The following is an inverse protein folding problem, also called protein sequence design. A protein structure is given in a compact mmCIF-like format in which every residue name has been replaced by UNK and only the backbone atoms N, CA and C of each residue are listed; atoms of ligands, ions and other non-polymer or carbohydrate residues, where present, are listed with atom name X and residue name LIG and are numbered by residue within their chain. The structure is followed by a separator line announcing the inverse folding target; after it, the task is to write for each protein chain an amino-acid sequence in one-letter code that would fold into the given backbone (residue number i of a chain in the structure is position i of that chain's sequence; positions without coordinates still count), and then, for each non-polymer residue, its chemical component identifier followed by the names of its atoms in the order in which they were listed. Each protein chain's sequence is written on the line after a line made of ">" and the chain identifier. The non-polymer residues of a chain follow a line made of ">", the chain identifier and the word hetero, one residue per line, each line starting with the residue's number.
data_IF_319753528614
#
_entry.id   IF_319753528614
#
_cell.length_a   1.000
_cell.length_b   1.000
_cell.length_c   1.000
_cell.angle_alpha   90.00
_cell.angle_beta   90.00
_cell.angle_gamma   90.00
#
_symmetry.space_group_name_H-M   'P 1'
#
loop_
_entity.id
_entity.type
_entity.pdbx_description
1 polymer ?
#
# COMPACT_ATOMS: atom_id res chain seq x y z
N UNK A 1 -13.91 114.36 -15.98
CA UNK A 1 -13.79 113.26 -16.78
C UNK A 1 -12.66 112.59 -16.03
N UNK A 2 -12.95 111.43 -16.20
CA UNK A 2 -13.20 109.90 -17.09
C UNK A 2 -13.94 109.15 -15.59
N UNK A 3 -14.60 108.45 -16.35
CA UNK A 3 -14.69 106.70 -16.14
C UNK A 3 -13.62 106.13 -17.07
N UNK A 4 -12.97 105.80 -15.51
CA UNK A 4 -11.77 104.49 -16.17
C UNK A 4 -12.51 103.30 -16.35
N UNK A 5 -12.66 102.99 -17.54
CA UNK A 5 -13.58 101.76 -17.77
C UNK A 5 -12.42 100.43 -16.81
N UNK A 6 -13.46 99.85 -16.44
CA UNK A 6 -13.41 98.77 -15.47
C UNK A 6 -13.31 97.48 -16.82
N UNK A 7 -12.48 97.75 -17.65
CA UNK A 7 -12.23 96.69 -18.88
C UNK A 7 -11.35 95.26 -18.62
N UNK A 8 -10.35 95.53 -17.70
CA UNK A 8 -9.87 94.52 -17.22
C UNK A 8 -10.14 93.62 -16.09
N UNK A 9 -11.38 93.07 -15.80
CA UNK A 9 -12.26 92.43 -15.38
C UNK A 9 -12.18 91.52 -16.10
N UNK A 10 -12.60 91.67 -17.30
CA UNK A 10 -13.81 90.78 -18.24
C UNK A 10 -12.69 89.63 -19.01
N UNK A 11 -11.46 89.89 -19.47
CA UNK A 11 -10.90 89.00 -19.87
C UNK A 11 -10.13 87.68 -18.86
N UNK A 12 -10.00 87.70 -17.74
CA UNK A 12 -10.08 86.77 -16.78
C UNK A 12 -10.97 85.89 -16.49
N UNK A 13 -11.76 86.38 -16.20
CA UNK A 13 -13.01 85.36 -15.87
C UNK A 13 -13.66 84.06 -16.89
N UNK A 14 -13.13 83.97 -18.39
CA UNK A 14 -13.51 82.73 -19.25
C UNK A 14 -12.63 81.64 -19.44
N UNK A 15 -11.74 81.48 -18.89
CA UNK A 15 -10.51 80.85 -19.45
C UNK A 15 -9.84 79.49 -18.32
N UNK A 16 -10.14 78.43 -18.76
CA UNK A 16 -9.27 77.41 -17.70
C UNK A 16 -7.84 78.21 -17.34
N UNK A 17 -7.80 78.52 -16.38
CA UNK A 17 -6.89 79.30 -15.83
C UNK A 17 -5.31 78.36 -15.35
N UNK A 18 -4.32 78.71 -15.95
CA UNK A 18 -3.10 77.97 -15.71
C UNK A 18 -2.93 77.98 -14.12
N UNK A 19 -3.49 78.93 -13.02
CA UNK A 19 -3.53 78.24 -11.65
C UNK A 19 -4.13 77.16 -11.46
N UNK A 20 -5.48 76.48 -12.30
CA UNK A 20 -6.20 75.68 -12.11
C UNK A 20 -5.28 74.57 -12.39
N UNK A 21 -4.60 74.37 -13.41
CA UNK A 21 -3.83 73.50 -13.78
C UNK A 21 -2.55 72.81 -12.91
N UNK A 22 -2.00 73.83 -12.62
CA UNK A 22 -1.08 74.00 -11.37
C UNK A 22 -1.32 73.68 -9.76
N UNK A 23 -2.52 73.78 -9.59
CA UNK A 23 -3.41 73.31 -8.06
C UNK A 23 -3.05 72.23 -7.78
N UNK A 24 -3.84 71.34 -9.58
CA UNK A 24 -3.92 70.13 -9.72
C UNK A 24 -2.91 69.08 -9.94
N UNK A 25 -1.81 69.17 -10.62
CA UNK A 25 -0.76 68.79 -10.70
C UNK A 25 0.27 68.90 -8.74
N UNK A 26 0.03 69.82 -7.72
CA UNK A 26 0.38 70.05 -6.71
C UNK A 26 2.14 70.88 -7.16
N UNK A 27 1.92 72.01 -8.33
CA UNK A 27 3.04 72.65 -8.40
C UNK A 27 2.39 74.32 -7.79
N UNK A 28 3.71 74.74 -7.29
CA UNK A 28 3.48 76.01 -6.58
C UNK A 28 3.58 76.91 -7.77
N UNK A 29 2.20 77.47 -7.81
CA UNK A 29 2.18 78.68 -9.03
C UNK A 29 2.88 79.82 -8.64
N UNK A 30 4.01 80.40 -9.50
CA UNK A 30 5.00 81.19 -9.00
C UNK A 30 4.77 82.42 -10.49
N UNK A 31 5.06 83.66 -10.11
CA UNK A 31 4.95 84.67 -10.47
C UNK A 31 3.49 85.59 -10.48
N UNK A 32 3.11 86.58 -11.53
CA UNK A 32 2.17 87.64 -11.27
C UNK A 32 0.22 86.54 -10.60
N UNK A 33 0.28 85.36 -11.11
CA UNK A 33 -0.83 84.28 -10.52
C UNK A 33 -1.08 84.17 -9.39
N UNK A 34 0.24 84.35 -8.39
CA UNK A 34 0.22 84.35 -6.98
C UNK A 34 -0.69 85.44 -6.13
N UNK A 35 -1.22 86.80 -7.07
CA UNK A 35 -1.46 87.32 -6.41
C UNK A 35 -3.20 88.07 -6.91
N UNK A 36 -3.45 87.10 -8.13
CA UNK A 36 -4.56 86.94 -8.67
C UNK A 36 -5.84 86.63 -7.88
N UNK A 37 -7.04 87.49 -7.96
CA UNK A 37 -7.79 87.09 -7.68
C UNK A 37 -8.70 85.98 -8.01
N UNK A 38 -9.18 85.01 -7.19
CA UNK A 38 -9.84 83.91 -7.39
C UNK A 38 -11.24 84.13 -7.41
N UNK A 39 -12.39 83.78 -8.72
CA UNK A 39 -13.39 83.70 -8.72
C UNK A 39 -14.12 82.50 -8.59
N UNK A 40 -15.37 82.41 -8.43
CA UNK A 40 -15.81 81.50 -7.93
C UNK A 40 -16.22 79.94 -8.99
N UNK A 41 -16.01 80.77 -10.33
CA UNK A 41 -15.78 79.31 -11.05
C UNK A 41 -14.12 78.89 -11.12
N UNK A 42 -13.71 79.51 -10.68
CA UNK A 42 -11.96 78.65 -10.71
C UNK A 42 -11.88 77.88 -9.66
N UNK A 43 -12.80 78.45 -8.51
CA UNK A 43 -12.63 77.54 -7.38
C UNK A 43 -13.56 76.14 -7.63
N UNK A 44 -14.77 76.10 -8.38
CA UNK A 44 -15.43 75.27 -8.46
C UNK A 44 -14.65 74.55 -9.17
N UNK A 45 -14.08 74.85 -10.51
CA UNK A 45 -13.56 73.83 -11.23
C UNK A 45 -12.53 73.22 -10.28
N UNK A 46 -11.64 73.99 -9.55
CA UNK A 46 -10.65 73.16 -8.95
C UNK A 46 -11.16 72.13 -7.58
N UNK A 47 -12.42 72.40 -7.10
CA UNK A 47 -13.16 71.46 -6.58
C UNK A 47 -13.19 70.23 -7.45
N UNK A 48 -14.15 70.51 -8.36
CA UNK A 48 -14.69 69.62 -9.21
C UNK A 48 -13.51 68.51 -9.35
N UNK A 49 -12.36 68.97 -9.86
CA UNK A 49 -11.03 68.35 -10.70
C UNK A 49 -10.39 67.35 -9.49
N UNK A 50 -10.71 68.06 -7.85
CA UNK A 50 -9.39 66.95 -7.37
C UNK A 50 -10.72 66.04 -7.22
N UNK A 51 -12.10 66.04 -6.85
CA UNK A 51 -12.68 64.98 -6.98
C UNK A 51 -12.60 64.46 -7.76
N UNK A 52 -12.22 64.68 -9.30
CA UNK A 52 -12.71 63.86 -10.20
C UNK A 52 -11.10 63.02 -10.30
N UNK A 53 -9.90 63.29 -10.00
CA UNK A 53 -8.76 63.18 -10.02
C UNK A 53 -8.43 61.99 -9.02
N UNK A 54 -8.71 62.49 -8.07
CA UNK A 54 -8.86 61.00 -6.72
C UNK A 54 -8.27 60.33 -6.39
N UNK A 55 -7.72 58.69 -6.45
CA UNK A 55 -7.25 57.95 -6.03
C UNK A 55 -6.81 56.93 -7.00
N UNK A 56 -5.48 56.48 -7.31
CA UNK A 56 -5.39 55.54 -8.34
C UNK A 56 -4.32 54.35 -7.19
N UNK A 57 -5.19 53.37 -7.80
CA UNK A 57 -4.97 51.98 -7.27
C UNK A 57 -4.27 50.90 -8.25
N UNK A 58 -3.32 50.10 -7.91
CA UNK A 58 -3.11 49.16 -8.84
C UNK A 58 -2.55 47.49 -7.96
N UNK A 59 -3.18 46.55 -8.31
CA UNK A 59 -2.80 45.45 -7.69
C UNK A 59 -1.86 44.69 -8.59
N UNK A 60 -0.99 43.46 -8.39
CA UNK A 60 -0.22 43.24 -8.80
C UNK A 60 -0.01 42.56 -10.41
N UNK A 61 -1.68 42.05 -11.30
CA UNK A 61 -1.43 42.27 -12.24
C UNK A 61 -0.94 44.12 -13.04
N UNK A 62 -1.25 44.83 -12.63
CA UNK A 62 -0.71 46.08 -13.00
C UNK A 62 -1.93 47.27 -13.57
N UNK A 63 -2.92 46.51 -13.23
CA UNK A 63 -4.10 47.66 -13.71
C UNK A 63 -3.83 48.39 -12.98
N UNK A 64 -3.73 49.45 -13.49
CA UNK A 64 -4.47 51.17 -12.77
C UNK A 64 -6.45 51.01 -11.98
N UNK A 65 -6.77 51.43 -11.26
CA UNK A 65 -8.35 51.78 -11.44
C UNK A 65 -7.99 53.21 -10.40
N UNK A 66 -9.35 54.62 -11.06
CA UNK A 66 -9.21 55.52 -9.90
C UNK A 66 -10.43 55.20 -9.38
N UNK A 67 -9.88 55.70 -7.91
CA UNK A 67 -11.52 56.19 -7.39
C UNK A 67 -11.39 57.76 -6.97
N UNK A 68 -12.73 58.14 -7.17
CA UNK A 68 -12.62 59.85 -7.00
C UNK A 68 -12.74 59.96 -5.47
N UNK A 69 -12.62 60.93 -4.84
CA UNK A 69 -12.81 61.64 -3.73
C UNK A 69 -14.47 61.48 -3.20
N UNK A 70 -14.73 60.14 -1.84
CA UNK A 70 -15.86 60.06 -1.84
C UNK A 70 -16.50 58.83 -2.54
N UNK A 71 -15.64 57.99 -3.50
CA UNK A 71 -15.92 57.02 -3.93
C UNK A 71 -15.77 56.00 -3.08
N UNK A 72 -16.43 54.81 -2.79
CA UNK A 72 -15.85 53.33 -2.05
C UNK A 72 -14.71 52.20 -2.61
N UNK A 73 -13.49 52.33 -2.32
CA UNK A 73 -12.53 51.23 -2.48
C UNK A 73 -12.90 49.55 -1.92
N UNK A 74 -13.05 49.05 -2.54
CA UNK A 74 -13.54 47.49 -1.82
C UNK A 74 -12.65 46.52 -1.77
N UNK A 75 -11.81 45.90 -1.05
CA UNK A 75 -11.06 44.98 -1.32
C UNK A 75 -11.49 43.68 -0.84
N UNK A 76 -11.09 42.95 -1.32
CA UNK A 76 -11.79 41.28 -1.03
C UNK A 76 -10.77 40.48 -1.36
N UNK A 77 -10.79 38.89 -0.51
CA UNK A 77 -11.30 37.86 -1.00
C UNK A 77 -11.37 37.20 -1.60
N UNK A 78 -10.78 35.91 -2.60
CA UNK A 78 -11.94 35.17 -3.11
C UNK A 78 -13.29 34.71 -2.69
N UNK A 79 -13.39 34.75 -1.09
CA UNK A 79 -14.52 34.58 -0.83
C UNK A 79 -14.12 33.08 -0.13
N UNK A 80 -13.62 31.85 -0.72
CA UNK A 80 -12.92 30.53 -0.29
C UNK A 80 -11.91 30.47 0.67
N UNK A 81 -10.71 30.60 0.26
CA UNK A 81 -9.62 30.31 1.08
C UNK A 81 -8.93 31.79 1.96
N UNK A 82 -9.56 32.73 1.02
CA UNK A 82 -9.19 34.05 1.81
C UNK A 82 -10.24 35.17 1.88
N UNK A 83 -10.40 35.42 2.76
CA UNK A 83 -11.04 36.89 3.03
C UNK A 83 -10.45 38.07 3.92
N UNK A 84 -11.16 39.27 3.72
CA UNK A 84 -10.48 40.42 4.25
C UNK A 84 -11.92 40.86 5.03
N UNK A 85 -11.61 41.85 5.84
CA UNK A 85 -12.57 42.15 7.01
C UNK A 85 -12.13 43.81 7.55
N UNK A 86 -13.06 44.68 7.27
CA UNK A 86 -12.53 46.10 8.19
C UNK A 86 -12.90 46.14 9.44
N UNK A 87 -11.74 46.81 10.21
CA UNK A 87 -12.16 47.27 11.80
C UNK A 87 -12.13 49.01 11.43
N UNK A 88 -13.65 49.48 11.65
CA UNK A 88 -13.55 50.93 11.50
C UNK A 88 -13.30 51.78 12.78
N UNK A 89 -12.99 50.95 13.88
CA UNK A 89 -12.61 51.98 15.08
C UNK A 89 -11.22 51.74 15.00
N UNK A 90 -10.35 50.97 14.20
CA UNK A 90 -8.88 51.07 13.83
C UNK A 90 -8.35 51.76 12.85
N UNK A 91 -9.13 51.95 11.46
CA UNK A 91 -8.95 51.87 10.40
C UNK A 91 -8.14 50.92 9.71
N UNK A 92 -7.81 49.81 10.29
CA UNK A 92 -7.20 48.41 9.95
C UNK A 92 -8.07 47.66 8.67
N UNK A 93 -7.04 46.77 7.69
CA UNK A 93 -7.61 45.76 7.19
C UNK A 93 -6.90 44.82 7.63
N UNK A 94 -8.23 43.94 8.25
CA UNK A 94 -7.26 42.69 8.59
C UNK A 94 -7.39 41.36 7.47
N UNK A 95 -6.89 40.49 6.86
CA UNK A 95 -6.96 39.15 5.89
C UNK A 95 -6.49 38.21 6.84
N UNK A 96 -7.70 36.87 6.42
CA UNK A 96 -7.88 35.76 7.29
C UNK A 96 -7.55 34.78 5.81
N UNK A 97 -6.77 33.93 6.16
CA UNK A 97 -6.36 32.53 5.51
C UNK A 97 -6.66 31.69 5.79
N UNK A 98 -8.53 30.96 5.64
CA UNK A 98 -9.05 29.61 6.18
C UNK A 98 -8.28 28.65 5.42
N UNK A 99 -7.83 28.16 6.94
CA UNK A 99 -6.99 26.81 6.92
C UNK A 99 -7.83 25.89 7.17
N UNK A 100 -7.26 24.59 6.83
CA UNK A 100 -7.82 23.29 7.33
C UNK A 100 -6.80 22.05 8.14
N UNK A 101 -7.65 22.34 8.92
CA UNK A 101 -6.93 21.30 10.32
C UNK A 101 -7.16 19.91 10.34
N UNK A 102 -7.56 19.78 9.60
CA UNK A 102 -8.13 18.17 8.87
C UNK A 102 -8.34 17.93 7.25
N UNK A 103 -8.22 16.75 6.86
CA UNK A 103 -8.54 16.06 5.74
C UNK A 103 -9.65 15.17 5.82
N UNK A 104 -10.66 15.29 5.28
CA UNK A 104 -12.04 14.06 5.13
C UNK A 104 -12.18 13.20 4.05
N UNK A 105 -12.28 11.92 3.99
CA UNK A 105 -12.83 11.58 2.44
C UNK A 105 -14.02 12.11 1.74
N UNK A 106 -15.00 12.19 3.11
CA UNK A 106 -16.33 12.59 2.41
C UNK A 106 -16.09 14.17 2.29
N UNK A 107 -15.96 14.47 1.00
CA UNK A 107 -15.73 16.12 0.54
C UNK A 107 -17.06 16.35 0.66
N UNK A 108 -18.55 15.58 0.62
CA UNK A 108 -19.88 16.19 0.33
C UNK A 108 -20.10 16.88 2.05
N UNK A 109 -19.63 16.59 3.09
CA UNK A 109 -20.20 17.07 4.47
C UNK A 109 -18.96 17.82 5.13
N UNK A 110 -17.77 17.40 4.44
CA UNK A 110 -16.30 18.35 4.94
C UNK A 110 -16.88 19.89 5.00
N UNK A 111 -16.24 20.45 5.90
CA UNK A 111 -16.45 22.02 6.13
C UNK A 111 -14.95 22.26 5.86
N UNK A 112 -13.67 21.71 5.78
CA UNK A 112 -12.52 21.82 5.16
C UNK A 112 -12.66 22.04 3.11
N UNK A 113 -13.41 21.42 2.73
CA UNK A 113 -13.01 20.85 1.61
C UNK A 113 -12.81 21.89 0.78
N UNK A 114 -13.01 23.29 0.81
CA UNK A 114 -12.54 24.42 0.17
C UNK A 114 -11.40 25.56 0.73
N UNK A 115 -10.55 24.95 1.88
CA UNK A 115 -9.58 25.92 2.29
C UNK A 115 -8.78 25.14 1.99
N UNK A 116 -7.55 26.00 2.46
CA UNK A 116 -6.08 25.52 2.14
C UNK A 116 -4.95 24.88 3.29
N UNK A 117 -5.28 23.63 2.54
CA UNK A 117 -4.81 22.65 3.99
C UNK A 117 -3.59 22.77 4.35
N UNK A 118 -3.35 22.57 5.42
CA UNK A 118 -1.87 23.00 6.35
C UNK A 118 -1.07 21.28 6.11
N UNK A 119 0.42 21.46 6.35
CA UNK A 119 0.53 20.05 6.55
C UNK A 119 0.78 19.48 7.44
N UNK A 120 0.10 20.17 8.95
CA UNK A 120 -0.18 19.08 9.91
C UNK A 120 -1.61 18.24 9.68
N UNK A 121 -2.41 19.05 8.69
CA UNK A 121 -3.60 18.34 8.29
C UNK A 121 -3.46 16.93 7.76
N UNK A 122 -2.01 17.55 6.34
CA UNK A 122 -2.07 16.28 5.58
C UNK A 122 -1.31 15.11 6.58
N UNK A 123 0.13 15.27 7.02
CA UNK A 123 0.44 14.62 8.04
C UNK A 123 -0.38 13.61 8.71
N UNK A 124 -1.58 14.37 9.44
CA UNK A 124 -2.40 13.21 10.63
C UNK A 124 -3.30 12.54 9.72
N UNK A 125 -3.68 12.90 8.26
CA UNK A 125 -4.43 12.11 7.32
C UNK A 125 -3.68 11.05 6.48
N UNK A 126 -2.10 11.21 6.32
CA UNK A 126 -1.15 10.44 5.95
C UNK A 126 -1.36 9.21 7.38
N UNK A 127 -0.83 9.49 8.19
CA UNK A 127 -0.72 8.86 9.64
C UNK A 127 -1.95 7.74 9.11
N UNK A 128 -3.13 8.91 9.60
CA UNK A 128 -4.41 7.38 9.37
C UNK A 128 -4.18 7.04 8.82
N UNK A 129 -3.58 6.88 7.49
CA UNK A 129 -4.15 5.55 6.58
C UNK A 129 -2.99 5.09 6.09
N UNK A 130 -2.22 5.05 7.30
CA UNK A 130 -0.80 4.22 7.50
C UNK A 130 -1.29 3.81 8.16
N UNK A 131 -1.42 3.76 9.42
CA UNK A 131 -2.17 3.12 10.98
C UNK A 131 -2.90 1.71 10.29
N UNK A 132 -3.48 2.60 9.64
CA UNK A 132 -4.49 0.97 9.18
C UNK A 132 -3.60 -0.01 8.38
N UNK A 133 -2.47 0.20 8.15
CA UNK A 133 -1.44 -1.16 7.19
C UNK A 133 -0.71 -1.34 7.97
N UNK A 134 -1.15 -2.91 8.02
CA UNK A 134 -0.16 -3.42 9.11
C UNK A 134 1.29 -3.38 9.51
N UNK A 135 2.27 -2.53 10.19
CA UNK A 135 3.33 -2.40 10.53
C UNK A 135 4.18 -3.89 10.44
N UNK A 136 3.03 -5.19 10.86
CA UNK A 136 3.52 -5.96 11.42
C UNK A 136 3.36 -7.33 10.59
N UNK A 137 3.89 -8.05 10.17
CA UNK A 137 3.19 -9.74 9.37
C UNK A 137 3.21 -10.68 10.86
N UNK A 138 1.51 -11.22 11.16
CA UNK A 138 1.48 -12.40 12.28
C UNK A 138 1.62 -13.32 11.26
N UNK A 139 2.57 -14.74 12.30
CA UNK A 139 2.29 -15.90 11.81
C UNK A 139 1.90 -16.64 13.15
N UNK A 140 1.22 -17.66 12.69
CA UNK A 140 0.53 -19.17 13.26
C UNK A 140 1.23 -20.46 12.55
N UNK A 141 1.31 -21.21 13.28
CA UNK A 141 2.17 -22.19 11.95
C UNK A 141 1.04 -23.93 13.43
N UNK A 142 1.25 -24.78 12.61
CA UNK A 142 0.55 -25.96 13.71
C UNK A 142 0.49 -26.39 15.21
N UNK A 143 1.15 -25.44 15.65
CA UNK A 143 1.71 -25.40 16.95
C UNK A 143 0.62 -24.19 17.61
N UNK A 144 0.39 -23.23 17.20
CA UNK A 144 0.01 -22.34 17.19
C UNK A 144 -1.94 -22.28 17.88
N UNK A 145 -2.18 -23.31 18.26
CA UNK A 145 -3.68 -23.72 18.03
C UNK A 145 -3.91 -23.01 19.65
N UNK A 146 -4.85 -23.12 20.37
CA UNK A 146 -5.70 -22.95 21.56
C UNK A 146 -4.39 -22.12 22.51
N UNK A 147 -4.18 -20.71 22.30
CA UNK A 147 -3.36 -20.10 22.95
C UNK A 147 -1.79 -20.68 22.85
N UNK A 148 -1.70 -21.30 21.97
CA UNK A 148 -0.16 -21.49 21.48
C UNK A 148 0.98 -20.17 20.97
N UNK A 149 2.03 -20.30 20.97
CA UNK A 149 3.18 -19.27 20.79
C UNK A 149 2.77 -19.12 19.28
N UNK A 150 2.27 -17.22 19.14
CA UNK A 150 2.57 -16.98 17.61
C UNK A 150 4.06 -15.99 17.75
N UNK A 151 4.14 -15.92 16.20
CA UNK A 151 5.15 -14.93 15.53
C UNK A 151 4.54 -13.65 15.08
N UNK A 152 5.61 -12.94 14.98
CA UNK A 152 5.23 -11.46 14.38
C UNK A 152 6.65 -10.87 13.96
N UNK A 153 6.62 -10.60 12.46
CA UNK A 153 7.79 -10.15 12.21
C UNK A 153 7.15 -8.42 11.60
N UNK A 154 8.19 -7.75 12.25
CA UNK A 154 7.94 -6.48 12.12
C UNK A 154 8.89 -5.79 10.80
N UNK A 155 7.85 -5.50 9.98
CA UNK A 155 8.22 -5.11 8.15
C UNK A 155 9.04 -4.09 8.34
N UNK A 156 9.38 -3.24 8.91
CA UNK A 156 10.35 -2.00 8.98
C UNK A 156 11.71 -2.43 8.99
N UNK A 157 12.30 -3.01 10.09
CA UNK A 157 13.16 -3.53 10.54
C UNK A 157 13.52 -5.04 10.36
N UNK A 158 12.55 -6.01 10.21
CA UNK A 158 12.91 -7.41 10.37
C UNK A 158 13.05 -8.02 8.99
N UNK A 159 13.73 -9.18 8.89
CA UNK A 159 13.52 -10.41 7.86
C UNK A 159 12.63 -11.44 8.17
N UNK A 160 11.72 -12.09 7.55
CA UNK A 160 11.01 -13.64 7.81
C UNK A 160 12.32 -14.22 7.70
N UNK A 161 12.58 -14.85 8.75
CA UNK A 161 13.48 -16.38 8.47
C UNK A 161 12.88 -17.29 8.17
N UNK A 162 12.61 -18.22 7.15
CA UNK A 162 12.24 -19.12 7.67
C UNK A 162 12.78 -20.38 7.32
N UNK A 163 12.97 -20.97 8.48
CA UNK A 163 14.26 -22.36 9.04
C UNK A 163 13.69 -23.69 9.07
N UNK A 164 14.33 -24.77 8.40
CA UNK A 164 14.24 -26.14 7.90
C UNK A 164 14.85 -26.92 9.72
N UNK A 165 14.54 -27.73 9.96
CA UNK A 165 15.21 -28.33 11.30
C UNK A 165 16.42 -29.17 10.56
N UNK A 166 17.73 -28.66 11.36
CA UNK A 166 19.17 -28.71 11.21
C UNK A 166 19.12 -30.36 10.34
N UNK A 167 19.86 -30.31 9.20
CA UNK A 167 19.94 -31.76 8.62
C UNK A 167 18.94 -32.38 8.20
N UNK A 168 17.89 -31.74 8.41
CA UNK A 168 16.46 -32.52 7.97
C UNK A 168 15.84 -31.92 6.61
N UNK A 169 15.34 -30.75 6.52
CA UNK A 169 15.20 -29.44 6.01
C UNK A 169 15.64 -28.51 5.50
N UNK A 170 16.20 -28.54 4.45
CA UNK A 170 17.06 -27.03 3.50
C UNK A 170 15.79 -26.31 3.26
N UNK A 171 16.26 -24.76 3.53
CA UNK A 171 15.04 -23.87 3.11
C UNK A 171 16.37 -23.24 2.69
N UNK A 172 15.67 -22.15 0.87
CA UNK A 172 16.82 -21.52 -0.21
C UNK A 172 15.45 -20.34 -0.32
N UNK A 173 16.02 -19.06 -0.34
CA UNK A 173 15.56 -17.73 -1.49
C UNK A 173 16.69 -17.64 -2.16
N UNK A 174 15.71 -17.70 -3.54
CA UNK A 174 16.98 -16.62 -4.81
C UNK A 174 16.85 -15.76 -4.67
N UNK A 175 18.31 -14.94 -5.22
CA UNK A 175 18.14 -13.67 -4.64
C UNK A 175 16.86 -12.99 -6.17
N UNK A 176 16.29 -12.37 -5.67
CA UNK A 176 15.46 -11.30 -6.63
C UNK A 176 14.26 -12.32 -7.45
N UNK A 177 14.47 -12.90 -6.36
CA UNK A 177 12.94 -14.50 -6.42
C UNK A 177 12.01 -14.16 -5.29
N UNK A 178 10.57 -14.26 -5.52
CA UNK A 178 9.49 -13.72 -4.30
C UNK A 178 9.08 -15.43 -3.81
N UNK A 179 10.38 -16.59 -3.94
CA UNK A 179 10.23 -17.91 -3.66
C UNK A 179 11.13 -18.34 -2.66
N UNK A 180 10.08 -18.86 -1.99
CA UNK A 180 11.24 -20.17 -0.94
C UNK A 180 10.90 -20.99 -0.74
N UNK A 181 12.28 -21.80 -1.07
CA UNK A 181 11.71 -22.99 -1.99
C UNK A 181 12.19 -23.94 -0.60
N UNK A 182 11.70 -24.96 -0.14
CA UNK A 182 11.78 -26.28 0.98
C UNK A 182 11.72 -27.50 0.31
N UNK A 183 13.36 -28.09 0.76
CA UNK A 183 13.83 -29.57 0.15
C UNK A 183 14.02 -30.06 1.39
N UNK A 184 14.04 -31.59 1.09
CA UNK A 184 15.08 -32.30 1.87
C UNK A 184 16.66 -32.03 1.77
N UNK A 185 17.19 -32.36 3.09
CA UNK A 185 18.67 -32.26 3.40
C UNK A 185 19.44 -33.75 3.02
N UNK A 186 20.16 -33.44 2.61
CA UNK A 186 20.99 -34.49 2.42
C UNK A 186 21.07 -35.68 2.51
N UNK A 187 20.83 -35.44 4.53
CA UNK A 187 21.10 -36.33 5.50
C UNK A 187 19.08 -37.10 5.40
N UNK A 188 18.62 -36.60 4.98
CA UNK A 188 17.37 -37.15 5.02
C UNK A 188 17.11 -38.01 3.56
N UNK A 189 17.94 -37.16 2.87
CA UNK A 189 18.08 -37.91 0.93
C UNK A 189 18.80 -39.52 1.55
N UNK A 190 19.65 -39.40 1.69
CA UNK A 190 20.11 -40.53 2.60
C UNK A 190 19.75 -41.67 3.42
N UNK A 191 18.87 -41.38 3.88
CA UNK A 191 18.01 -42.38 4.51
C UNK A 191 16.80 -42.79 3.83
N UNK A 192 16.33 -41.94 3.42
CA UNK A 192 15.37 -42.90 2.02
C UNK A 192 15.71 -43.41 1.19
N UNK A 193 17.05 -43.05 0.75
CA UNK A 193 18.17 -43.67 -0.48
C UNK A 193 18.35 -45.13 0.58
N UNK A 194 18.11 -45.82 1.33
CA UNK A 194 17.86 -46.86 2.12
C UNK A 194 16.98 -47.78 1.48
N UNK A 195 15.46 -46.84 1.06
CA UNK A 195 14.66 -47.50 0.80
C UNK A 195 14.30 -47.81 -0.67
N UNK A 196 14.16 -48.77 -1.31
CA UNK A 196 14.29 -49.15 -2.49
C UNK A 196 12.55 -49.15 -2.98
N UNK A 197 11.77 -49.28 -3.55
CA UNK A 197 10.75 -49.83 -3.86
C UNK A 197 10.61 -49.90 -5.65
N UNK A 198 10.13 -50.94 -5.88
CA UNK A 198 10.04 -51.24 -7.36
C UNK A 198 8.33 -51.84 -7.56
N UNK A 199 8.11 -51.09 -8.11
CA UNK A 199 6.60 -51.47 -8.28
C UNK A 199 6.03 -52.48 -6.77
N UNK A 200 5.68 -53.28 -6.74
CA UNK A 200 4.95 -54.05 -5.74
C UNK A 200 6.13 -54.60 -4.56
N UNK A 201 7.45 -53.93 -4.98
CA UNK A 201 8.45 -54.99 -4.19
C UNK A 201 9.15 -53.83 -3.41
N UNK A 202 9.79 -53.97 -2.18
CA UNK A 202 9.88 -53.46 -1.29
C UNK A 202 11.96 -53.54 -1.00
N UNK A 203 12.73 -53.07 -0.73
CA UNK A 203 14.13 -53.46 -0.30
C UNK A 203 14.60 -52.49 0.88
N UNK A 204 15.16 -52.67 2.61
CA UNK A 204 15.57 -51.89 3.06
C UNK A 204 17.04 -52.28 3.77
N UNK A 205 17.75 -51.18 3.14
CA UNK A 205 19.18 -51.31 3.40
C UNK A 205 19.86 -51.14 1.76
N UNK A 206 20.97 -50.21 1.65
CA UNK A 206 21.70 -49.55 0.84
C UNK A 206 22.48 -51.23 0.24
N UNK A 207 21.83 -51.19 -1.02
CA UNK A 207 21.71 -52.29 -2.02
C UNK A 207 21.24 -53.49 -1.94
N UNK A 208 20.58 -53.57 -1.29
CA UNK A 208 19.55 -54.79 -0.58
C UNK A 208 18.59 -55.21 -1.55
N UNK A 209 18.55 -56.05 -1.90
CA UNK A 209 17.20 -57.01 -2.75
C UNK A 209 16.30 -56.74 -2.76
N UNK A 210 15.25 -56.52 -3.80
CA UNK A 210 13.61 -56.48 -3.44
C UNK A 210 12.92 -57.79 -2.96
N UNK A 211 12.95 -57.58 -2.43
CA UNK A 211 12.00 -59.18 -1.84
C UNK A 211 9.89 -58.90 -2.79
N UNK A 212 9.74 -59.71 -2.68
CA UNK A 212 8.53 -59.52 -3.40
C UNK A 212 7.78 -59.72 -2.21
N UNK A 213 6.53 -58.90 -2.48
CA UNK A 213 4.77 -58.60 -1.14
C UNK A 213 4.99 -59.86 -1.33
N UNK A 214 5.46 -60.38 -0.06
CA UNK A 214 4.32 -61.97 0.15
C UNK A 214 3.01 -62.26 0.15
N UNK A 215 2.85 -62.55 -0.63
CA UNK A 215 1.52 -63.32 -0.99
C UNK A 215 1.45 -64.30 0.34
N UNK A 216 0.72 -64.83 1.25
CA UNK A 216 0.48 -65.99 2.05
C UNK A 216 1.66 -66.77 2.37
N UNK A 217 1.65 -67.63 2.44
CA UNK A 217 2.46 -68.41 2.97
C UNK A 217 2.02 -70.14 2.32
N UNK A 218 0.69 -69.65 1.50
CA UNK A 218 -0.16 -71.13 0.82
C UNK A 218 0.84 -71.42 -0.02
N UNK A 219 1.73 -71.33 -0.79
CA UNK A 219 2.26 -72.03 -1.90
C UNK A 219 3.94 -73.18 -1.21
N UNK A 220 4.31 -72.61 -0.34
CA UNK A 220 5.34 -73.46 0.53
C UNK A 220 4.76 -74.16 1.19
N UNK A 221 3.61 -73.85 1.93
CA UNK A 221 2.89 -75.41 2.97
C UNK A 221 1.81 -75.96 1.79
N UNK A 222 1.49 -75.65 0.63
CA UNK A 222 1.24 -76.54 -0.23
C UNK A 222 1.63 -77.91 -0.51
N UNK A 223 2.90 -77.25 -0.90
CA UNK A 223 4.16 -77.95 -1.67
C UNK A 223 4.69 -79.25 -0.48
N UNK A 224 5.04 -78.66 1.01
CA UNK A 224 5.27 -79.46 2.25
C UNK A 224 4.27 -80.72 2.62
N UNK A 225 3.01 -80.17 2.08
CA UNK A 225 1.55 -80.96 2.81
C UNK A 225 1.41 -82.25 1.43
N UNK A 226 1.91 -81.56 0.03
CA UNK A 226 1.72 -82.26 -0.96
C UNK A 226 3.01 -83.55 -0.92
N UNK A 227 4.58 -83.04 -0.48
CA UNK A 227 5.27 -84.06 -0.46
C UNK A 227 5.08 -85.37 0.70
N UNK A 228 4.55 -84.79 2.19
CA UNK A 228 3.99 -85.58 3.29
C UNK A 228 2.97 -86.52 2.70
N UNK A 229 2.21 -85.91 1.37
CA UNK A 229 1.30 -86.95 1.59
C UNK A 229 1.59 -87.97 -0.09
N UNK A 230 2.75 -88.12 -0.18
CA UNK A 230 3.18 -89.29 -1.18
C UNK A 230 3.59 -89.83 -0.33
N UNK A 231 3.90 -90.23 0.63
CA UNK A 231 4.00 -90.95 1.89
C UNK A 231 5.83 -91.53 1.72
N UNK A 232 6.00 -92.81 2.27
CA UNK A 232 7.46 -93.71 2.09
C UNK A 232 6.88 -94.54 1.78
N UNK A 233 8.02 -94.68 0.72
CA UNK A 233 7.90 -95.81 -0.36
C UNK A 233 9.16 -97.13 0.00
N UNK A 234 8.68 -98.21 0.45
CA UNK A 234 9.35 -99.34 0.58
C UNK A 234 9.64 -100.69 -0.14
N UNK A 235 10.10 -101.44 -0.52
CA UNK A 235 10.32 -102.72 -1.28
C UNK A 235 11.05 -103.80 -0.36
N UNK A 236 10.14 -104.41 -0.36
CA UNK A 236 10.77 -105.83 0.61
C UNK A 236 11.52 -106.47 -0.39
N UNK A 237 12.31 -107.94 0.40
CA UNK A 237 13.27 -108.13 -0.44
C UNK A 237 12.43 -109.33 -1.82
N UNK A 238 11.15 -109.45 -1.62
CA UNK A 238 10.88 -110.38 -1.92
C UNK A 238 9.26 -109.76 -3.17
N UNK A 239 9.10 -108.32 -2.84
CA UNK A 239 8.27 -107.68 -3.63
C UNK A 239 9.07 -107.07 -5.06
N UNK A 240 8.20 -107.38 -6.13
CA UNK A 240 8.59 -107.17 -7.77
C UNK A 240 8.02 -105.78 -8.19
N UNK A 241 7.32 -104.91 -7.03
CA UNK A 241 6.92 -103.40 -7.60
C UNK A 241 7.19 -102.69 -6.11
N UNK A 242 7.24 -100.87 -5.81
CA UNK A 242 7.48 -100.80 -4.90
C UNK A 242 6.00 -100.22 -4.34
N UNK A 243 5.63 -99.91 -2.63
CA UNK A 243 4.57 -99.63 -2.14
C UNK A 243 4.82 -98.49 -1.79
N UNK A 244 3.92 -97.17 -1.83
CA UNK A 244 3.95 -96.30 -1.03
C UNK A 244 2.80 -96.77 -0.16
N UNK A 245 3.34 -96.13 1.12
CA UNK A 245 2.77 -95.80 2.61
C UNK A 245 2.40 -94.35 2.79
N UNK A 246 1.25 -93.78 2.91
CA UNK A 246 0.55 -92.38 3.28
C UNK A 246 0.54 -92.29 4.82
N UNK A 247 0.99 -91.12 4.99
CA UNK A 247 1.04 -90.68 6.82
C UNK A 247 0.07 -91.37 7.12
N UNK A 248 -1.29 -91.45 6.39
CA UNK A 248 -2.60 -91.57 7.45
C UNK A 248 -2.92 -93.06 7.37
N UNK A 249 -2.18 -93.66 6.77
CA UNK A 249 -2.39 -95.13 6.46
C UNK A 249 -1.74 -96.11 8.24
N UNK A 250 -2.20 -96.98 8.96
CA UNK A 250 -1.76 -97.54 10.05
C UNK A 250 -0.85 -98.78 10.03
N UNK A 251 -1.27 -99.19 8.94
CA UNK A 251 -0.96 -100.97 8.00
C UNK A 251 0.01 -101.08 6.85
N UNK A 252 1.33 -100.97 7.22
CA UNK A 252 2.41 -101.87 6.23
C UNK A 252 2.40 -102.99 5.64
N UNK A 253 1.37 -103.42 4.20
CA UNK A 253 1.65 -104.76 4.11
C UNK A 253 3.35 -105.24 3.19
N UNK A 254 3.86 -106.07 3.74
CA UNK A 254 5.01 -106.62 3.52
C UNK A 254 4.76 -107.93 3.07
N UNK A 255 4.44 -108.31 1.08
CA UNK A 255 4.03 -109.47 0.69
C UNK A 255 4.97 -109.95 0.40
N UNK A 256 5.67 -111.64 1.13
CA UNK A 256 5.82 -112.47 0.58
C UNK A 256 4.71 -113.50 -0.24
N UNK A 257 4.64 -114.03 -0.90
CA UNK A 257 4.13 -115.41 -1.51
C UNK A 257 4.89 -116.89 -1.04
N UNK A 258 4.63 -117.02 0.16
CA UNK A 258 4.87 -118.00 0.59
C UNK A 258 4.44 -119.66 -0.02
N UNK A 259 5.66 -119.62 -1.20
CA UNK A 259 5.58 -120.88 -1.49
C UNK A 259 6.14 -122.02 -0.64
N UNK A 260 4.59 -122.72 -0.28
CA UNK A 260 4.96 -124.23 0.64
C UNK A 260 5.22 -124.89 -0.12
N UNK A 261 5.99 -125.41 -0.34
CA UNK A 261 6.72 -126.84 -1.20
C UNK A 261 6.01 -127.66 -0.83
N UNK A 262 5.00 -128.69 -1.27
CA UNK A 262 4.82 -129.84 -1.30
C UNK A 262 3.76 -130.02 -2.71
#
# INVERSE_FOLDING_TARGET
>A
MGNKQITALASDLNGQDAAVDNVLNGTVMNGDSKDNAVNITDLSNVAKAIVEKGLKFAGDSGTEITRKLGEKITIKGNGTDLTSKTDSNKGEITFTLHKATSIDDNTATNSNKDKVVTAGAVKNYLDSKIDGISTTLGLEADNSKNSGPTGKVNLKNEKLKVAGTSDEIETKVEQDKQSITLSFAQNTKNKLGMITVDGDKLALGKNAKTVDKMTEPKEAIAENIKAINKGLTFKGNELTKKQPQKLQETTLQLGGENSHYR
#
